data_IF_736766591025
#
_entry.id   IF_736766591025
#
_cell.length_a   1.000
_cell.length_b   1.000
_cell.length_c   1.000
_cell.angle_alpha   90.00
_cell.angle_beta   90.00
_cell.angle_gamma   90.00
#
_symmetry.space_group_name_H-M   'P 1'
#
loop_
_entity.id
_entity.type
_entity.pdbx_description
1 polymer ?
#
# COMPACT_ATOMS: atom_id res chain seq x y z
N UNK A 1 -19.36 51.18 1.41
CA UNK A 1 -18.92 49.89 0.74
C UNK A 1 -17.10 49.74 0.63
N UNK A 2 -17.02 48.59 1.28
CA UNK A 2 -15.95 48.43 1.28
C UNK A 2 -15.26 47.28 0.48
N UNK A 3 -14.28 47.21 -0.73
CA UNK A 3 -14.20 46.54 -1.56
C UNK A 3 -12.88 45.41 -1.12
N UNK A 4 -13.24 44.72 -0.72
CA UNK A 4 -12.09 43.36 -0.64
C UNK A 4 -11.44 42.73 -1.56
N UNK A 5 -10.08 43.10 -2.08
CA UNK A 5 -9.42 42.12 -3.07
C UNK A 5 -8.93 40.91 -2.68
N UNK A 6 -9.69 39.78 -3.13
CA UNK A 6 -8.94 38.35 -2.38
C UNK A 6 -7.61 38.17 -3.87
N UNK A 7 -6.16 38.34 -3.19
CA UNK A 7 -5.05 37.71 -3.91
C UNK A 7 -5.24 36.32 -3.85
N UNK A 8 -5.37 36.16 -5.67
CA UNK A 8 -4.95 34.43 -5.91
C UNK A 8 -3.74 34.22 -6.15
N UNK A 9 -3.18 33.32 -5.29
CA UNK A 9 -2.32 33.30 -4.80
C UNK A 9 -1.90 32.00 -5.87
N UNK A 10 -1.31 32.10 -7.08
CA UNK A 10 -0.93 31.17 -8.12
C UNK A 10 0.17 30.14 -7.44
N UNK A 11 -0.46 28.96 -6.76
CA UNK A 11 0.71 27.84 -6.68
C UNK A 11 1.17 26.95 -7.66
N UNK A 12 2.30 27.60 -8.08
CA UNK A 12 2.54 26.32 -8.86
C UNK A 12 3.44 25.13 -8.43
N UNK A 13 2.69 23.84 -9.24
CA UNK A 13 2.90 22.83 -8.83
C UNK A 13 4.75 22.57 -9.10
N UNK A 14 4.91 22.27 -8.06
CA UNK A 14 6.42 21.38 -8.25
C UNK A 14 6.45 20.34 -8.41
N UNK A 15 6.77 19.90 -9.44
CA UNK A 15 6.99 18.52 -9.68
C UNK A 15 7.76 17.75 -8.60
N UNK A 16 6.83 16.79 -8.09
CA UNK A 16 7.50 16.35 -7.36
C UNK A 16 8.28 14.98 -7.98
N UNK A 17 9.44 14.66 -8.61
CA UNK A 17 10.24 14.03 -9.18
C UNK A 17 10.65 12.90 -8.20
N UNK A 18 10.02 11.74 -8.31
CA UNK A 18 10.68 10.81 -7.62
C UNK A 18 12.19 10.32 -8.71
N UNK A 19 13.02 10.99 -8.09
CA UNK A 19 14.37 10.22 -8.56
C UNK A 19 14.43 8.59 -8.36
N UNK A 20 14.41 8.16 -9.05
CA UNK A 20 15.20 6.78 -8.45
C UNK A 20 16.41 6.50 -8.87
N UNK A 21 17.04 6.51 -8.28
CA UNK A 21 18.52 6.84 -8.09
C UNK A 21 19.14 5.41 -9.51
N UNK A 22 18.41 4.46 -9.95
CA UNK A 22 18.80 3.44 -10.97
C UNK A 22 18.69 3.45 -12.18
N UNK A 23 19.27 3.54 -13.14
CA UNK A 23 19.00 2.86 -15.04
C UNK A 23 18.18 1.89 -14.26
N UNK A 24 16.61 2.26 -14.98
CA UNK A 24 15.99 1.30 -15.25
C UNK A 24 16.20 0.57 -16.82
N UNK A 25 16.47 -1.10 -16.99
CA UNK A 25 16.88 -1.68 -18.04
C UNK A 25 15.61 -1.40 -19.23
N UNK A 26 16.31 -0.63 -20.25
CA UNK A 26 15.39 -0.61 -21.40
C UNK A 26 14.28 -0.85 -21.90
N UNK A 27 13.77 -2.32 -21.15
CA UNK A 27 12.63 -3.21 -21.60
C UNK A 27 11.39 -2.19 -21.01
N UNK A 28 11.88 -2.07 -19.74
CA UNK A 28 11.08 -1.56 -18.92
C UNK A 28 10.76 0.08 -18.89
N UNK A 29 11.56 1.00 -19.98
CA UNK A 29 11.30 2.65 -20.23
C UNK A 29 10.21 2.17 -21.40
N UNK A 30 9.14 3.50 -20.99
CA UNK A 30 8.42 3.50 -22.17
C UNK A 30 8.68 4.24 -23.33
N UNK A 31 7.58 4.18 -24.09
CA UNK A 31 7.54 4.23 -25.46
C UNK A 31 7.74 6.20 -25.48
N UNK A 32 8.36 6.49 -26.62
CA UNK A 32 8.10 8.00 -26.61
C UNK A 32 6.47 8.72 -26.75
N UNK A 33 5.77 7.78 -26.94
CA UNK A 33 4.25 8.05 -27.72
C UNK A 33 3.56 7.54 -26.29
N UNK A 34 3.74 6.94 -25.33
CA UNK A 34 3.30 6.79 -24.41
C UNK A 34 3.73 7.96 -23.54
N UNK A 35 5.06 7.97 -23.41
CA UNK A 35 5.26 9.19 -22.59
C UNK A 35 4.44 10.64 -22.88
N UNK A 36 4.42 10.56 -24.17
CA UNK A 36 3.76 11.92 -24.89
C UNK A 36 1.87 11.76 -24.51
N UNK A 37 1.52 10.83 -24.54
CA UNK A 37 0.23 10.45 -24.10
C UNK A 37 -0.02 10.42 -22.84
N UNK A 38 0.77 9.90 -21.78
CA UNK A 38 0.68 10.16 -20.66
C UNK A 38 1.09 11.84 -19.88
N UNK A 39 1.66 12.55 -20.61
CA UNK A 39 1.82 13.89 -20.13
C UNK A 39 0.66 14.30 -20.68
N UNK A 40 -0.41 14.26 -22.00
CA UNK A 40 -1.34 14.66 -22.27
C UNK A 40 -2.61 14.76 -21.25
N UNK A 41 -2.65 13.49 -20.08
CA UNK A 41 -3.34 13.52 -19.69
C UNK A 41 -2.78 13.84 -18.09
N UNK A 42 -1.79 14.29 -18.39
CA UNK A 42 -1.07 15.15 -17.05
C UNK A 42 -0.68 13.99 -15.74
N UNK A 43 -0.02 13.13 -16.24
CA UNK A 43 0.31 11.63 -15.77
C UNK A 43 1.24 11.57 -16.02
N UNK A 44 2.20 10.03 -15.38
CA UNK A 44 3.20 9.84 -16.03
C UNK A 44 3.38 8.20 -16.34
N UNK A 45 4.02 8.22 -17.46
CA UNK A 45 3.71 6.91 -17.63
C UNK A 45 4.85 5.92 -17.27
N UNK A 46 4.58 4.79 -17.10
CA UNK A 46 5.34 3.33 -16.49
C UNK A 46 4.72 2.45 -17.03
N UNK A 47 5.91 1.47 -17.42
CA UNK A 47 5.66 -0.22 -18.39
C UNK A 47 6.06 -0.97 -17.16
N UNK A 48 5.29 -2.16 -17.12
CA UNK A 48 5.71 -3.22 -16.23
C UNK A 48 5.75 -4.69 -17.13
N UNK A 49 6.08 -5.32 -17.21
CA UNK A 49 6.20 -7.03 -17.81
C UNK A 49 5.20 -8.19 -17.00
N UNK A 50 4.91 -8.64 -18.02
CA UNK A 50 3.94 -9.75 -17.29
C UNK A 50 4.94 -10.92 -16.44
N UNK A 51 4.45 -11.16 -15.06
CA UNK A 51 5.22 -12.01 -14.25
C UNK A 51 5.61 -12.91 -14.79
N UNK A 52 7.21 -13.85 -13.84
CA UNK A 52 8.01 -14.85 -14.91
C UNK A 52 8.03 -14.83 -16.24
N UNK A 53 8.19 -13.56 -16.89
CA UNK A 53 8.55 -13.12 -18.47
C UNK A 53 10.00 -14.03 -18.36
N UNK A 54 10.75 -13.39 -17.53
CA UNK A 54 12.07 -14.68 -17.23
C UNK A 54 11.80 -15.65 -15.98
N UNK A 55 12.58 -16.43 -16.62
CA UNK A 55 12.51 -17.91 -15.42
C UNK A 55 12.70 -17.60 -14.08
N UNK A 56 11.31 -18.11 -13.09
CA UNK A 56 11.44 -17.25 -12.11
C UNK A 56 12.52 -18.35 -11.12
N UNK A 57 13.67 -17.30 -11.24
CA UNK A 57 14.49 -17.41 -9.91
C UNK A 57 14.08 -17.61 -8.73
N UNK A 58 14.17 -18.61 -7.79
CA UNK A 58 13.77 -18.97 -5.97
C UNK A 58 14.61 -17.48 -5.36
N UNK A 59 15.17 -16.46 -5.89
CA UNK A 59 15.51 -15.86 -5.33
C UNK A 59 15.42 -14.50 -4.39
N UNK A 60 15.64 -14.34 -3.50
CA UNK A 60 15.23 -13.07 -2.50
C UNK A 60 15.82 -11.94 -3.09
N UNK A 61 16.60 -11.43 -3.69
CA UNK A 61 17.49 -10.70 -3.76
C UNK A 61 17.15 -9.92 -5.21
N UNK A 62 17.45 -8.66 -5.35
CA UNK A 62 17.22 -8.09 -6.75
C UNK A 62 18.96 -8.16 -7.23
N UNK A 63 19.69 -8.34 -6.53
CA UNK A 63 21.00 -8.46 -7.51
C UNK A 63 20.85 -9.91 -8.81
N UNK A 64 20.60 -10.82 -7.89
CA UNK A 64 20.64 -12.49 -8.80
C UNK A 64 19.70 -12.05 -9.56
N UNK A 65 18.51 -11.51 -9.49
CA UNK A 65 17.36 -11.65 -10.73
C UNK A 65 17.87 -10.92 -12.59
N UNK A 66 17.86 -11.90 -13.57
CA UNK A 66 18.03 -11.14 -15.01
C UNK A 66 18.09 -9.59 -15.04
N UNK A 67 17.33 -9.09 -14.16
CA UNK A 67 17.09 -7.23 -14.80
C UNK A 67 17.41 -6.82 -13.53
N UNK A 68 18.17 -7.30 -12.31
CA UNK A 68 18.94 -7.04 -11.67
C UNK A 68 17.44 -6.31 -10.91
N UNK A 69 16.47 -6.62 -10.43
CA UNK A 69 15.09 -6.16 -9.92
C UNK A 69 14.36 -7.68 -9.70
N UNK A 70 14.22 -8.03 -8.10
CA UNK A 70 13.40 -8.74 -8.24
C UNK A 70 11.40 -8.68 -8.52
N UNK A 71 11.19 -10.02 -9.51
CA UNK A 71 10.00 -10.22 -9.40
C UNK A 71 9.78 -9.67 -11.50
N UNK A 72 10.66 -9.26 -11.62
CA UNK A 72 11.25 -9.20 -13.30
C UNK A 72 10.79 -7.88 -13.79
N UNK A 73 10.56 -6.76 -12.60
CA UNK A 73 9.63 -5.65 -13.69
C UNK A 73 8.06 -5.80 -13.92
N UNK A 74 7.67 -6.75 -13.22
CA UNK A 74 5.88 -7.50 -13.14
C UNK A 74 5.13 -6.29 -12.28
N UNK A 75 6.24 -5.79 -11.25
CA UNK A 75 5.49 -5.19 -10.15
C UNK A 75 6.10 -3.70 -10.58
N UNK A 76 5.02 -2.62 -9.50
CA UNK A 76 5.50 -0.99 -9.63
C UNK A 76 5.06 -0.58 -8.12
N UNK A 77 5.26 0.21 -7.60
CA UNK A 77 5.27 0.84 -6.15
C UNK A 77 5.31 2.40 -6.96
N UNK A 78 3.79 3.01 -6.65
CA UNK A 78 3.43 4.72 -6.63
C UNK A 78 4.09 5.06 -5.44
N UNK A 79 4.54 4.81 -4.31
CA UNK A 79 4.98 5.78 -3.25
C UNK A 79 6.63 5.71 -3.49
N UNK A 80 7.19 5.01 -4.04
CA UNK A 80 8.72 4.64 -4.35
C UNK A 80 8.86 4.87 -5.67
N UNK A 81 8.32 5.01 -6.78
CA UNK A 81 8.68 4.92 -7.92
C UNK A 81 9.03 3.29 -8.48
N UNK A 82 9.33 2.57 -7.19
CA UNK A 82 10.08 1.49 -8.06
C UNK A 82 9.72 0.19 -8.60
N UNK A 83 10.91 -0.44 -9.32
CA UNK A 83 9.83 -1.76 -9.94
C UNK A 83 10.02 -3.37 -9.43
N UNK A 84 10.67 -3.14 -8.55
CA UNK A 84 11.36 -3.85 -7.17
C UNK A 84 10.55 -4.64 -6.32
N UNK A 85 10.35 -5.87 -6.49
CA UNK A 85 9.25 -6.61 -5.36
C UNK A 85 9.95 -6.05 -4.30
N UNK A 86 11.20 -6.06 -3.53
CA UNK A 86 11.01 -5.82 -2.14
C UNK A 86 11.32 -3.91 -1.79
N UNK A 87 10.38 -3.52 -2.63
CA UNK A 87 10.30 -1.95 -2.41
C UNK A 87 9.28 -1.65 -2.35
N UNK A 88 7.81 -2.21 -1.84
CA UNK A 88 6.57 -2.28 -1.45
C UNK A 88 5.83 -1.98 -3.02
N UNK A 89 5.78 -2.71 -3.58
CA UNK A 89 5.31 -2.84 -4.62
C UNK A 89 3.32 -2.60 -4.42
N UNK A 90 3.18 -1.58 -5.29
CA UNK A 90 1.40 -1.37 -5.25
C UNK A 90 0.47 -2.26 -6.36
N UNK A 91 1.03 -2.73 -7.69
CA UNK A 91 0.36 -3.02 -8.39
C UNK A 91 1.39 -4.41 -9.13
N UNK A 92 0.94 -5.26 -9.26
CA UNK A 92 1.64 -6.22 -10.07
C UNK A 92 0.76 -6.58 -11.48
N UNK A 93 1.56 -7.02 -12.85
CA UNK A 93 1.00 -7.70 -13.60
C UNK A 93 0.88 -9.42 -13.70
N UNK A 94 0.29 -9.74 -13.69
CA UNK A 94 0.14 -11.31 -13.77
C UNK A 94 -0.79 -11.66 -14.59
N UNK A 95 -0.54 -12.89 -15.92
CA UNK A 95 -1.68 -13.78 -16.48
C UNK A 95 -2.80 -12.73 -17.31
N UNK A 96 -2.01 -11.54 -17.32
CA UNK A 96 -2.92 -10.77 -18.14
C UNK A 96 -3.72 -9.50 -17.24
N UNK A 97 -3.32 -9.43 -16.24
CA UNK A 97 -4.26 -8.99 -15.41
C UNK A 97 -3.68 -8.18 -14.34
N UNK A 98 -3.98 -6.78 -14.00
CA UNK A 98 -3.37 -6.17 -13.05
C UNK A 98 -4.05 -6.63 -11.70
N UNK A 99 -2.75 -6.34 -10.57
CA UNK A 99 -3.36 -6.61 -9.07
C UNK A 99 -3.00 -6.24 -8.20
N UNK A 100 -3.26 -6.34 -6.75
CA UNK A 100 -3.13 -4.98 -5.72
C UNK A 100 -2.76 -6.11 -4.58
N UNK A 101 -2.30 -5.80 -3.46
CA UNK A 101 -2.29 -6.66 -2.30
C UNK A 101 -1.43 -7.98 -1.94
N UNK A 102 -0.63 -7.89 -2.16
CA UNK A 102 0.76 -9.40 -2.29
C UNK A 102 1.10 -10.20 -1.46
N UNK A 103 1.11 -9.28 0.07
CA UNK A 103 1.60 -9.85 1.45
C UNK A 103 1.31 -9.45 2.52
N UNK A 104 1.61 -10.68 3.52
CA UNK A 104 0.70 -10.44 4.55
C UNK A 104 -0.24 -9.89 4.97
N UNK A 105 -1.25 -8.51 5.93
CA UNK A 105 -2.23 -7.91 6.03
C UNK A 105 -2.43 -6.83 4.81
N UNK A 106 -1.25 -7.04 3.91
CA UNK A 106 -1.78 -5.68 2.92
C UNK A 106 -2.87 -6.56 2.05
N UNK A 107 -3.39 -5.12 1.43
CA UNK A 107 -4.47 -5.56 0.32
C UNK A 107 -4.93 -4.34 -0.25
N UNK A 108 -5.92 -4.49 -1.11
CA UNK A 108 -6.51 -3.27 -2.04
C UNK A 108 -7.28 -3.61 -2.92
N UNK A 109 -7.98 -2.70 -3.86
CA UNK A 109 -8.81 -2.86 -4.42
C UNK A 109 -8.60 -1.90 -5.79
N UNK A 110 -9.67 -2.42 -7.16
CA UNK A 110 -9.39 -2.25 -8.20
C UNK A 110 -11.39 -2.18 -8.38
N UNK A 111 -11.88 -0.72 -9.35
CA UNK A 111 -12.47 -0.43 -10.11
C UNK A 111 -11.86 0.17 -11.28
N UNK A 112 -12.90 -0.95 -11.87
CA UNK A 112 -12.29 -0.65 -13.60
C UNK A 112 -13.42 0.64 -14.09
N UNK A 113 -13.01 2.01 -14.27
CA UNK A 113 -13.98 2.64 -14.81
C UNK A 113 -14.10 2.73 -16.58
N UNK A 114 -13.92 1.73 -17.15
CA UNK A 114 -13.63 1.54 -18.25
C UNK A 114 -13.01 2.84 -19.19
N UNK A 115 -13.71 3.54 -20.38
CA UNK A 115 -13.01 4.73 -21.61
C UNK A 115 -13.31 6.12 -20.66
N UNK A 116 -13.34 5.96 -19.04
CA UNK A 116 -13.39 7.72 -18.47
C UNK A 116 -12.05 8.66 -19.26
N UNK A 117 -12.09 9.61 -18.96
CA UNK A 117 -10.63 10.08 -18.64
C UNK A 117 -10.33 10.44 -17.20
N UNK A 118 -8.77 10.11 -17.10
CA UNK A 118 -8.53 9.75 -15.64
C UNK A 118 -8.60 11.08 -15.21
N UNK A 119 -9.00 11.92 -15.48
CA UNK A 119 -9.11 13.59 -15.17
C UNK A 119 -10.49 13.79 -14.96
N UNK A 120 -11.63 13.33 -15.51
CA UNK A 120 -13.13 13.59 -14.60
C UNK A 120 -13.19 12.15 -13.70
N UNK A 121 -12.05 11.68 -12.29
CA UNK A 121 -12.72 10.88 -11.80
C UNK A 121 -12.98 11.10 -10.15
N UNK A 122 -12.92 12.10 -10.47
CA UNK A 122 -13.18 12.93 -8.87
C UNK A 122 -14.32 13.20 -8.57
N UNK A 123 -15.07 12.89 -9.67
CA UNK A 123 -16.75 13.19 -9.50
C UNK A 123 -17.54 12.29 -8.99
N UNK A 124 -16.77 10.94 -9.47
CA UNK A 124 -17.54 9.67 -9.63
C UNK A 124 -17.61 8.98 -8.43
N UNK A 125 -18.59 8.72 -7.81
CA UNK A 125 -18.68 7.29 -6.27
C UNK A 125 -17.81 6.61 -6.04
N UNK A 126 -16.87 6.10 -7.54
CA UNK A 126 -15.82 5.10 -6.87
C UNK A 126 -14.96 5.96 -5.78
N UNK A 127 -14.73 6.88 -6.60
CA UNK A 127 -13.99 8.18 -6.10
C UNK A 127 -14.00 8.20 -4.49
N UNK A 128 -15.64 8.28 -4.45
CA UNK A 128 -16.19 9.04 -2.96
C UNK A 128 -15.85 8.10 -2.30
N UNK A 129 -16.25 6.57 -2.55
CA UNK A 129 -16.17 5.76 -1.95
C UNK A 129 -14.64 5.46 -1.18
N UNK A 130 -13.88 5.27 -2.37
CA UNK A 130 -12.50 4.74 -2.18
C UNK A 130 -11.52 6.21 -1.25
N UNK A 131 -12.04 7.06 -1.45
CA UNK A 131 -11.10 8.22 -0.63
C UNK A 131 -11.76 8.52 0.69
N UNK A 132 -12.91 8.15 0.94
CA UNK A 132 -13.53 7.98 2.96
C UNK A 132 -13.39 6.43 3.10
N UNK A 133 -13.17 5.91 2.44
CA UNK A 133 -13.09 4.25 3.00
C UNK A 133 -12.02 3.99 4.10
N UNK A 134 -12.34 3.55 5.33
CA UNK A 134 -11.53 3.23 6.46
C UNK A 134 -11.26 1.97 6.74
N UNK A 135 -9.70 1.77 6.55
CA UNK A 135 -9.33 0.24 6.48
C UNK A 135 -9.13 -0.28 8.06
N UNK A 136 -9.66 -1.47 8.54
CA UNK A 136 -9.73 -1.65 9.92
C UNK A 136 -8.60 -2.17 10.55
N UNK A 137 -8.37 -1.87 11.49
CA UNK A 137 -6.84 -1.76 12.50
C UNK A 137 -6.65 -3.03 12.82
N UNK A 138 -8.04 -4.13 12.88
CA UNK A 138 -7.43 -5.38 13.65
C UNK A 138 -7.01 -6.19 12.70
N UNK A 139 -5.72 -7.31 13.18
CA UNK A 139 -5.79 -8.68 11.94
C UNK A 139 -6.97 -9.29 11.49
N UNK A 140 -7.46 -10.02 12.28
CA UNK A 140 -8.76 -10.75 11.66
C UNK A 140 -9.68 -10.06 10.94
N UNK A 141 -9.90 -8.60 11.19
CA UNK A 141 -10.66 -7.74 10.51
C UNK A 141 -9.96 -7.64 8.80
N UNK A 142 -9.10 -6.80 9.00
CA UNK A 142 -8.09 -6.85 8.13
C UNK A 142 -8.05 -8.03 7.01
N UNK A 143 -8.17 -9.58 7.39
CA UNK A 143 -8.08 -10.84 6.86
C UNK A 143 -9.52 -10.75 6.25
N UNK A 144 -10.47 -10.39 7.76
CA UNK A 144 -11.76 -10.62 6.40
C UNK A 144 -12.06 -10.05 5.24
N UNK A 145 -11.82 -8.43 5.18
CA UNK A 145 -11.90 -7.38 4.43
C UNK A 145 -10.99 -7.50 3.20
N UNK A 146 -9.67 -8.33 3.33
CA UNK A 146 -9.50 -8.77 2.10
C UNK A 146 -9.95 -9.63 1.60
N UNK A 147 -10.10 -11.16 2.38
CA UNK A 147 -11.09 -11.90 1.24
C UNK A 147 -12.32 -10.99 0.32
N UNK A 148 -12.91 -9.54 1.44
CA UNK A 148 -14.22 -9.38 1.02
C UNK A 148 -13.96 -8.90 -0.56
N UNK A 149 -12.92 -7.87 -0.25
CA UNK A 149 -12.21 -7.12 -1.46
C UNK A 149 -12.15 -8.01 -2.58
N UNK A 150 -11.49 -9.16 -2.84
CA UNK A 150 -11.33 -10.37 -3.88
C UNK A 150 -12.39 -10.08 -4.92
N UNK A 151 -14.03 -9.73 -4.25
CA UNK A 151 -14.83 -9.71 -5.84
C UNK A 151 -15.80 -9.25 -4.37
N UNK A 152 -16.24 -7.99 -4.37
CA UNK A 152 -17.70 -6.97 -3.92
C UNK A 152 -17.94 -6.21 -4.84
N UNK A 153 -19.68 -6.37 -4.68
CA UNK A 153 -20.39 -4.93 -5.25
C UNK A 153 -20.52 -4.25 -4.33
N UNK A 154 -20.52 -2.82 -3.94
CA UNK A 154 -20.85 -1.98 -3.03
C UNK A 154 -21.90 -0.95 -4.26
N UNK A 155 -23.13 -0.62 -3.67
CA UNK A 155 -24.02 0.17 -4.49
C UNK A 155 -24.09 0.02 -5.77
N UNK A 156 -23.72 -1.26 -6.32
CA UNK A 156 -23.87 -1.32 -7.91
C UNK A 156 -22.38 -1.17 -8.70
N UNK A 157 -21.35 -0.87 -7.75
CA UNK A 157 -19.81 -0.77 -8.59
C UNK A 157 -19.02 -2.08 -7.95
N UNK A 158 -18.45 -2.94 -8.76
CA UNK A 158 -17.73 -4.03 -8.73
C UNK A 158 -16.46 -3.73 -8.47
N UNK A 159 -15.87 -3.96 -7.16
CA UNK A 159 -14.60 -3.85 -6.79
C UNK A 159 -13.44 -5.30 -6.42
N UNK A 160 -12.37 -5.62 -7.24
CA UNK A 160 -11.70 -6.60 -6.87
C UNK A 160 -10.26 -6.16 -6.95
N UNK A 161 -9.59 -7.33 -6.31
CA UNK A 161 -8.28 -7.49 -6.20
C UNK A 161 -7.38 -7.44 -7.79
N UNK A 162 -8.16 -7.88 -8.72
CA UNK A 162 -7.23 -8.34 -9.87
C UNK A 162 -8.55 -7.99 -10.65
N UNK A 163 -8.05 -7.34 -11.62
CA UNK A 163 -8.55 -6.86 -13.33
C UNK A 163 -7.99 -7.36 -14.48
N UNK A 164 -8.45 -7.43 -15.42
CA UNK A 164 -7.76 -7.06 -16.91
C UNK A 164 -7.50 -5.95 -16.90
N UNK A 165 -6.44 -6.37 -18.10
CA UNK A 165 -5.25 -4.95 -18.36
C UNK A 165 -5.76 -4.48 -19.29
N UNK A 166 -7.30 -4.00 -19.76
CA UNK A 166 -7.57 -3.75 -20.91
C UNK A 166 -7.50 -2.11 -21.35
N UNK A 167 -6.60 -2.41 -22.91
CA UNK A 167 -6.52 -1.06 -23.64
C UNK A 167 -7.45 -0.04 -23.38
N UNK A 168 -6.74 1.60 -23.10
CA UNK A 168 -8.04 2.76 -22.69
C UNK A 168 -8.64 2.07 -22.04
N UNK A 169 -8.94 1.34 -21.22
CA UNK A 169 -9.25 1.82 -19.92
C UNK A 169 -8.78 2.24 -18.63
N UNK A 170 -9.68 2.91 -17.94
CA UNK A 170 -9.01 3.90 -16.44
C UNK A 170 -9.77 3.30 -15.10
N UNK A 171 -8.42 2.91 -14.46
CA UNK A 171 -8.76 1.83 -13.07
C UNK A 171 -8.24 3.05 -12.06
N UNK A 172 -9.90 2.73 -10.64
CA UNK A 172 -9.54 3.48 -10.05
C UNK A 172 -8.48 2.81 -8.45
N UNK A 173 -7.26 2.22 -8.00
CA UNK A 173 -6.74 1.40 -7.61
C UNK A 173 -6.53 2.01 -5.97
N UNK A 174 -7.04 1.76 -4.86
CA UNK A 174 -6.65 1.84 -3.88
C UNK A 174 -5.41 0.66 -2.93
N UNK A 175 -4.18 1.06 -2.71
CA UNK A 175 -3.42 0.10 -2.21
C UNK A 175 -3.22 0.51 -0.84
N UNK A 176 -3.38 -0.68 0.29
CA UNK A 176 -3.05 -0.55 1.44
C UNK A 176 -2.17 -1.19 1.60
N UNK A 177 -1.19 -0.80 2.89
CA UNK A 177 0.04 -1.59 3.32
C UNK A 177 0.18 -1.02 4.45
N UNK A 178 -0.05 -2.00 5.45
CA UNK A 178 0.36 -1.65 6.98
C UNK A 178 1.54 -1.24 7.26
N UNK A 179 2.51 -2.13 7.12
CA UNK A 179 4.10 -1.65 6.99
C UNK A 179 4.67 -0.29 6.43
N UNK A 180 3.87 0.11 5.33
CA UNK A 180 3.94 1.33 4.63
C UNK A 180 3.66 2.00 3.97
N UNK A 181 2.48 2.13 3.20
CA UNK A 181 1.75 3.19 3.03
C UNK A 181 0.20 2.90 2.41
N UNK A 182 -0.71 4.04 2.45
CA UNK A 182 -2.27 3.82 1.75
C UNK A 182 -2.01 5.10 0.66
N UNK A 183 -2.50 4.56 -0.08
CA UNK A 183 -2.59 5.48 -1.48
C UNK A 183 -3.70 5.23 -2.05
N UNK A 184 -4.11 6.15 -2.96
CA UNK A 184 -5.30 6.25 -4.14
C UNK A 184 -4.91 6.56 -5.04
N UNK A 185 -4.99 5.85 -6.32
CA UNK A 185 -3.80 6.16 -7.49
C UNK A 185 -5.41 6.03 -8.81
N UNK A 186 -4.85 6.68 -10.11
CA UNK A 186 -5.85 6.30 -11.18
C UNK A 186 -4.59 5.75 -12.23
N UNK A 187 -5.25 5.09 -12.74
CA UNK A 187 -3.82 4.83 -13.96
C UNK A 187 -5.45 4.03 -15.43
N UNK A 188 -4.53 4.91 -16.42
CA UNK A 188 -5.06 4.59 -17.96
C UNK A 188 -3.80 3.65 -18.52
N UNK A 189 -4.65 2.33 -19.18
CA UNK A 189 -3.93 1.48 -19.58
C UNK A 189 -3.63 2.24 -21.53
N UNK A 190 -2.16 2.57 -21.97
CA UNK A 190 -1.79 3.44 -22.80
C UNK A 190 -1.41 2.56 -23.81
N UNK A 191 -0.88 1.34 -23.69
CA UNK A 191 -0.24 0.40 -24.49
C UNK A 191 -0.54 -1.20 -23.80
N UNK A 192 -0.74 -1.83 -24.60
CA UNK A 192 -0.12 -3.51 -24.37
C UNK A 192 0.85 -4.12 -25.61
N UNK A 193 1.68 -4.30 -25.46
CA UNK A 193 2.72 -5.29 -25.76
C UNK A 193 2.71 -6.45 -26.16
N UNK A 194 3.04 -7.07 -27.35
CA UNK A 194 3.05 -8.09 -28.48
C UNK A 194 3.48 -9.41 -26.94
N UNK A 195 4.40 -8.83 -25.96
CA UNK A 195 4.75 -9.88 -25.41
C UNK A 195 4.21 -9.66 -23.73
N UNK A 196 3.09 -8.97 -24.01
CA UNK A 196 2.07 -9.03 -23.30
C UNK A 196 2.22 -8.27 -22.20
N UNK A 197 3.37 -7.08 -21.84
CA UNK A 197 3.43 -6.00 -20.91
C UNK A 197 2.64 -4.69 -21.59
N UNK A 198 2.76 -3.99 -20.12
CA UNK A 198 1.73 -2.72 -20.02
C UNK A 198 2.44 -1.78 -19.97
N UNK A 199 1.70 -0.66 -20.61
CA UNK A 199 2.55 0.64 -20.54
C UNK A 199 1.21 1.21 -19.77
N UNK A 200 1.31 1.92 -18.54
CA UNK A 200 0.07 2.78 -18.04
C UNK A 200 0.55 4.66 -17.93
N UNK A 201 -0.67 5.21 -18.25
CA UNK A 201 -0.48 6.37 -17.37
C UNK A 201 -1.28 6.39 -16.32
N UNK A 202 -0.28 7.03 -15.35
CA UNK A 202 -0.97 7.28 -13.73
C UNK A 202 -0.58 8.07 -13.34
N UNK A 203 -1.62 8.88 -12.07
CA UNK A 203 -1.37 9.62 -11.02
C UNK A 203 -1.67 9.72 -9.77
N UNK A 204 -1.52 10.15 -8.88
CA UNK A 204 -1.48 9.97 -7.40
C UNK A 204 -2.55 11.02 -7.10
N UNK A 205 -3.58 10.54 -7.10
CA UNK A 205 -4.86 11.44 -6.35
C UNK A 205 -5.28 11.76 -4.99
N UNK A 206 -5.08 10.61 -3.82
CA UNK A 206 -4.76 11.07 -2.68
C UNK A 206 -3.66 9.98 -1.80
N UNK A 207 -2.87 10.59 -0.78
CA UNK A 207 -2.09 9.96 -0.07
C UNK A 207 -2.41 9.95 1.67
N UNK A 208 -2.66 8.92 2.18
CA UNK A 208 -3.72 8.87 3.04
C UNK A 208 -2.19 8.57 4.75
N UNK A 209 -2.79 8.43 5.83
CA UNK A 209 -2.18 8.30 6.72
C UNK A 209 -1.66 6.82 6.92
N UNK A 210 -0.38 6.56 7.13
CA UNK A 210 -0.43 4.84 6.76
C UNK A 210 -1.04 3.95 8.18
N UNK A 211 -1.95 3.43 7.68
CA UNK A 211 -2.77 2.52 8.91
C UNK A 211 -1.65 1.83 9.88
N UNK A 212 -1.92 1.15 10.64
CA UNK A 212 -1.88 0.70 11.85
C UNK A 212 -1.75 -0.97 12.11
N UNK A 213 -1.69 -1.59 12.08
CA UNK A 213 -2.38 -3.14 12.39
C UNK A 213 -1.89 -3.36 14.34
N UNK A 214 -2.92 -4.04 14.24
CA UNK A 214 -3.25 -4.25 15.63
C UNK A 214 -3.33 -5.48 15.79
N UNK A 215 -2.98 -6.58 16.62
CA UNK A 215 -3.33 -7.94 16.53
C UNK A 215 -4.40 -8.11 17.91
N UNK A 216 -4.75 -6.94 18.66
CA UNK A 216 -5.97 -7.64 19.32
C UNK A 216 -6.43 -5.92 19.97
N UNK A 217 -7.06 -6.00 20.92
CA UNK A 217 -7.67 -4.53 20.65
C UNK A 217 -7.40 -4.52 22.24
N UNK A 218 -6.26 -2.83 22.49
CA UNK A 218 -5.80 -2.33 23.41
C UNK A 218 -6.30 -2.79 24.76
N UNK A 219 -7.20 -2.98 25.19
CA UNK A 219 -8.22 -3.53 26.37
C UNK A 219 -7.94 -4.94 26.25
N UNK A 220 -7.93 -5.96 25.69
CA UNK A 220 -7.79 -7.05 25.65
C UNK A 220 -6.17 -7.54 26.18
N UNK A 221 -5.09 -6.76 25.13
CA UNK A 221 -3.85 -6.71 25.26
C UNK A 221 -3.75 -6.08 26.67
N UNK A 222 -3.98 -4.91 27.23
CA UNK A 222 -4.27 -4.48 28.90
C UNK A 222 -4.51 -5.78 29.98
N UNK A 223 -5.83 -6.18 29.39
CA UNK A 223 -6.10 -7.18 30.37
C UNK A 223 -4.65 -8.45 30.41
N UNK A 224 -4.42 -8.43 29.17
CA UNK A 224 -3.15 -9.98 29.31
C UNK A 224 -1.79 -9.80 30.07
N UNK A 225 -1.59 -8.38 29.53
CA UNK A 225 -0.52 -7.53 30.45
C UNK A 225 -0.75 -7.63 32.34
N UNK A 226 -1.86 -7.13 32.51
CA UNK A 226 -2.49 -7.15 34.02
C UNK A 226 -2.15 -8.23 34.82
N UNK A 227 -2.71 -9.50 33.92
CA UNK A 227 -2.81 -11.07 34.09
C UNK A 227 -1.32 -11.29 34.24
N UNK A 228 -0.29 -11.04 33.49
CA UNK A 228 0.81 -11.49 33.79
C UNK A 228 1.77 -10.74 34.71
N UNK A 229 1.77 -9.74 35.14
CA UNK A 229 1.78 -8.55 36.09
C UNK A 229 1.52 -9.50 37.45
N UNK A 230 0.34 -9.51 37.81
CA UNK A 230 -0.22 -10.28 38.89
C UNK A 230 0.16 -11.74 38.84
N UNK A 231 0.73 -12.43 38.03
CA UNK A 231 0.76 -13.76 37.95
C UNK A 231 2.45 -14.14 38.33
N UNK A 232 3.20 -13.08 37.33
CA UNK A 232 4.69 -12.78 38.17
C UNK A 232 5.13 -12.26 39.17
N UNK A 233 4.29 -11.75 39.95
CA UNK A 233 4.48 -10.46 40.95
C UNK A 233 5.60 -9.74 40.67
N UNK A 234 5.14 -8.97 40.01
CA UNK A 234 6.31 -7.69 39.11
C UNK A 234 5.70 -6.33 39.22
N UNK A 235 6.03 -5.34 38.85
CA UNK A 235 5.98 -4.15 38.47
C UNK A 235 5.39 -2.96 39.63
N UNK A 236 5.21 -3.59 40.80
CA UNK A 236 4.67 -2.52 41.96
C UNK A 236 5.35 -1.32 42.10
N UNK A 237 5.99 -0.71 41.48
CA UNK A 237 6.19 0.69 41.74
C UNK A 237 6.22 1.58 40.11
N UNK A 238 5.57 1.04 39.10
CA UNK A 238 5.70 1.06 37.87
C UNK A 238 4.33 1.21 37.51
N UNK A 239 3.81 2.22 36.40
CA UNK A 239 2.52 2.04 35.71
C UNK A 239 2.96 1.52 34.36
N UNK A 240 1.84 0.43 34.07
CA UNK A 240 2.05 -0.15 32.92
C UNK A 240 0.31 0.65 32.09
N UNK A 241 0.71 0.95 30.99
CA UNK A 241 -0.61 1.60 29.83
C UNK A 241 -0.31 0.50 28.80
N UNK A 242 -1.48 0.57 27.88
CA UNK A 242 -1.34 0.25 26.44
C UNK A 242 -2.08 1.24 25.84
N UNK A 243 -1.43 1.50 24.26
CA UNK A 243 -1.91 2.15 23.16
C UNK A 243 -1.90 1.72 22.08
N UNK A 244 -2.24 1.50 20.73
CA UNK A 244 -2.67 1.40 19.73
C UNK A 244 -1.28 0.22 19.97
N UNK A 245 -1.41 -0.81 20.26
CA UNK A 245 -0.57 -2.35 20.58
C UNK A 245 0.83 -2.00 20.94
N UNK A 246 0.70 -1.00 21.55
CA UNK A 246 2.16 -0.76 21.98
C UNK A 246 2.46 -0.58 23.98
N UNK A 247 3.21 -0.76 24.61
CA UNK A 247 3.05 -1.45 25.53
C UNK A 247 4.00 -0.30 25.96
N UNK A 248 3.59 0.25 27.17
CA UNK A 248 4.41 1.26 27.64
C UNK A 248 4.24 1.02 29.21
N UNK A 249 5.89 1.27 29.73
CA UNK A 249 5.84 1.26 30.98
C UNK A 249 6.38 2.63 31.93
N UNK A 250 6.17 3.52 32.63
CA UNK A 250 6.24 4.33 33.24
C UNK A 250 6.32 4.45 34.88
N UNK A 251 7.97 4.82 35.05
CA UNK A 251 8.53 4.45 36.51
C UNK A 251 9.99 3.54 36.05
N UNK A 252 10.71 3.38 37.12
CA UNK A 252 12.03 2.34 37.16
C UNK A 252 11.93 1.44 37.46
N UNK A 253 10.98 0.40 36.52
CA UNK A 253 11.32 -0.97 36.63
C UNK A 253 12.68 -2.01 36.48
N UNK A 254 12.83 -2.63 37.42
CA UNK A 254 14.49 -3.58 37.37
C UNK A 254 14.55 -4.07 36.44
N UNK A 255 15.98 -4.16 35.99
CA UNK A 255 16.13 -4.89 34.81
C UNK A 255 15.29 -6.78 34.89
N UNK A 256 15.55 -6.59 36.43
CA UNK A 256 15.22 -8.32 36.63
C UNK A 256 13.40 -8.31 35.86
N UNK A 257 12.55 -7.62 36.68
CA UNK A 257 11.46 -7.35 36.48
C UNK A 257 11.18 -7.55 34.67
N UNK A 258 11.77 -6.95 34.38
CA UNK A 258 11.47 -6.63 32.40
C UNK A 258 11.98 -7.44 31.88
N UNK A 259 12.91 -8.37 31.82
CA UNK A 259 13.19 -9.88 31.79
C UNK A 259 12.14 -10.75 31.95
N UNK A 260 12.03 -10.91 33.35
CA UNK A 260 10.41 -11.30 33.50
C UNK A 260 9.26 -11.31 32.74
N UNK A 261 8.92 -10.03 32.82
CA UNK A 261 7.69 -9.18 31.83
C UNK A 261 8.08 -9.68 30.03
N UNK A 262 9.63 -9.85 29.49
CA UNK A 262 9.64 -9.85 28.33
C UNK A 262 9.67 -11.91 27.96
N UNK A 263 9.87 -12.01 29.15
CA UNK A 263 9.85 -13.57 28.56
C UNK A 263 8.44 -14.41 29.05
N UNK A 264 7.57 -13.75 29.90
CA UNK A 264 6.07 -14.03 29.67
C UNK A 264 4.89 -13.63 28.45
N UNK A 265 5.81 -12.23 27.80
CA UNK A 265 4.99 -11.81 27.00
C UNK A 265 5.35 -12.17 25.70
N UNK A 266 6.32 -13.14 25.61
CA UNK A 266 6.44 -14.26 24.66
C UNK A 266 5.43 -14.94 23.63
N UNK A 267 4.50 -15.60 24.90
CA UNK A 267 3.22 -16.16 24.63
C UNK A 267 2.19 -15.30 24.10
N UNK A 268 2.13 -14.31 24.26
CA UNK A 268 1.29 -12.93 23.31
C UNK A 268 2.07 -12.39 22.34
N UNK A 269 3.17 -12.18 22.20
CA UNK A 269 4.18 -11.81 21.31
C UNK A 269 3.91 -13.11 19.93
N UNK A 270 3.45 -14.16 20.59
CA UNK A 270 3.35 -15.44 19.34
C UNK A 270 2.21 -15.13 18.47
N UNK A 271 1.14 -13.80 19.13
CA UNK A 271 0.03 -13.33 18.56
C UNK A 271 0.31 -12.14 17.86
N UNK A 272 1.42 -11.69 17.29
CA UNK A 272 1.81 -10.71 16.80
C UNK A 272 2.64 -9.65 17.40
N UNK A 273 1.97 -9.36 18.52
CA UNK A 273 2.65 -7.78 19.42
C UNK A 273 3.75 -7.78 19.30
N UNK A 274 4.24 -6.30 19.18
CA UNK A 274 5.48 -5.63 19.63
C UNK A 274 5.76 -4.92 20.85
N UNK A 275 6.46 -5.40 21.32
CA UNK A 275 7.12 -5.13 22.65
C UNK A 275 7.96 -3.62 22.51
N UNK A 276 8.19 -2.41 22.90
CA UNK A 276 9.20 -1.54 22.66
C UNK A 276 9.98 -1.86 23.87
N UNK A 277 11.70 -1.39 23.41
CA UNK A 277 12.46 -1.04 25.05
C UNK A 277 12.42 0.22 24.94
#
# INVERSE_FOLDING_TARGET
>A
MKTFFLLCSIFTLSSIGFSQNFQLPQILVPSEQAKAEAARLNAQAVKILPRGMFAEQTENSDIDCPLGIRGDGAYYSFTTGSHSYNKTPEIQLEQGQISVGFAGADYGTIADMGLIDIKNLTDTQEFQFLSTYKPPQLEPEVRMEQRRFAQVSIAGIVYRERVPASLRHTYLLRAISFDKSDILVALTIIEVGEDGSVTFAWRKLADFAKPTLLYMRDADLKAAIEKIIKEKDIFHSVTVGVKDNVVYVKGSPSLEELNIFYEAMQSVRDRGIRVLR
#
